data_IF_747189055234
#
_entry.id   IF_747189055234
#
_cell.length_a   1.000
_cell.length_b   1.000
_cell.length_c   1.000
_cell.angle_alpha   90.00
_cell.angle_beta   90.00
_cell.angle_gamma   90.00
#
_symmetry.space_group_name_H-M   'P 1'
#
loop_
_entity.id
_entity.type
_entity.pdbx_description
1 polymer ?
#
# COMPACT_ATOMS: atom_id res chain seq x y z
N UNK A 1 -40.21 -21.77 -3.75
CA UNK A 1 -39.02 -20.98 -2.78
C UNK A 1 -38.25 -20.36 -3.35
N UNK A 2 -38.32 -19.00 -3.58
CA UNK A 2 -37.30 -18.10 -4.27
C UNK A 2 -36.17 -18.09 -3.70
N UNK A 3 -34.77 -18.41 -3.95
CA UNK A 3 -33.55 -18.19 -2.53
C UNK A 3 -33.31 -17.02 -3.10
N UNK A 4 -33.34 -15.85 -2.51
CA UNK A 4 -32.81 -14.25 -2.66
C UNK A 4 -31.31 -14.91 -2.98
N UNK A 5 -30.75 -14.09 -4.14
CA UNK A 5 -29.45 -13.77 -4.47
C UNK A 5 -29.38 -12.62 -3.05
N UNK A 6 -27.77 -13.53 -2.91
CA UNK A 6 -27.07 -13.16 -1.25
C UNK A 6 -26.53 -11.79 -2.13
N UNK A 7 -26.70 -11.10 -1.52
CA UNK A 7 -26.39 -9.25 -1.67
C UNK A 7 -24.45 -10.17 -2.06
N UNK A 8 -23.66 -9.91 -3.03
CA UNK A 8 -22.53 -9.42 -3.12
C UNK A 8 -21.65 -8.84 -3.41
N UNK A 9 -21.26 -8.16 -1.90
CA UNK A 9 -20.63 -7.04 -1.78
C UNK A 9 -19.57 -6.66 -2.99
N UNK A 10 -18.97 -5.97 -3.97
CA UNK A 10 -17.70 -5.97 -4.39
C UNK A 10 -16.58 -6.30 -3.65
N UNK A 11 -15.55 -7.03 -3.44
CA UNK A 11 -14.02 -6.99 -3.18
C UNK A 11 -13.47 -5.92 -2.91
N UNK A 12 -13.10 -4.78 -1.91
CA UNK A 12 -12.22 -3.83 -2.28
C UNK A 12 -11.03 -4.48 -2.20
N UNK A 13 -10.06 -4.05 -2.69
CA UNK A 13 -8.56 -4.72 -3.08
C UNK A 13 -7.92 -4.03 -1.58
N UNK A 14 -8.43 -3.17 -0.91
CA UNK A 14 -7.81 -3.00 0.49
C UNK A 14 -7.83 -4.27 1.90
N UNK A 15 -8.89 -4.79 1.19
CA UNK A 15 -9.71 -5.92 2.02
C UNK A 15 -9.16 -7.11 1.79
N UNK A 16 -8.18 -6.93 1.03
CA UNK A 16 -7.15 -8.00 0.79
C UNK A 16 -5.75 -8.31 1.13
N UNK A 17 -5.83 -9.76 1.92
CA UNK A 17 -4.15 -9.86 2.33
C UNK A 17 -3.22 -9.23 1.50
N UNK A 18 -2.44 -8.98 1.47
CA UNK A 18 -1.28 -8.32 0.58
C UNK A 18 0.16 -8.71 1.32
N UNK A 19 1.49 -9.22 0.24
CA UNK A 19 2.50 -8.83 0.32
C UNK A 19 3.06 -7.68 -0.49
N UNK A 20 3.56 -6.97 0.50
CA UNK A 20 4.31 -5.82 0.17
C UNK A 20 5.70 -6.01 0.06
N UNK A 21 6.90 -6.06 -1.00
CA UNK A 21 7.94 -6.13 -0.96
C UNK A 21 8.65 -4.92 -0.19
N UNK A 22 8.24 -3.74 0.06
CA UNK A 22 8.83 -2.84 0.76
C UNK A 22 8.97 -3.63 2.35
N UNK A 23 7.91 -4.48 3.00
CA UNK A 23 8.05 -4.67 4.15
C UNK A 23 9.12 -6.08 4.49
N UNK A 24 9.56 -6.68 2.92
CA UNK A 24 10.81 -7.68 2.87
C UNK A 24 12.32 -6.78 3.04
N UNK A 25 11.92 -5.54 2.91
CA UNK A 25 12.43 -4.54 2.44
C UNK A 25 13.45 -4.20 3.85
N UNK A 26 12.51 -3.18 4.17
CA UNK A 26 12.96 -2.91 6.01
C UNK A 26 13.42 -3.86 6.68
N UNK A 27 12.50 -5.28 6.47
CA UNK A 27 13.21 -6.09 7.44
C UNK A 27 15.14 -6.51 6.90
N UNK A 28 15.22 -6.32 5.78
CA UNK A 28 16.90 -5.92 5.40
C UNK A 28 16.94 -7.42 4.59
N UNK A 29 16.02 -8.38 4.06
CA UNK A 29 15.90 -9.33 3.64
C UNK A 29 16.03 -9.48 2.23
N UNK A 30 15.78 -8.26 1.79
CA UNK A 30 16.29 -8.37 -0.04
C UNK A 30 17.74 -7.80 -0.34
N UNK A 31 18.88 -7.83 0.46
CA UNK A 31 20.56 -7.98 0.24
C UNK A 31 20.80 -8.88 -0.69
N UNK A 32 21.55 -8.98 -1.32
CA UNK A 32 22.13 -9.41 -2.89
C UNK A 32 22.87 -10.94 -1.97
N UNK A 33 22.94 -11.73 -2.61
CA UNK A 33 23.48 -13.18 -1.68
C UNK A 33 23.01 -13.76 -0.55
N UNK A 34 21.63 -12.89 -0.02
CA UNK A 34 21.08 -13.48 1.11
C UNK A 34 19.57 -14.92 1.16
N UNK A 35 19.82 -15.10 2.24
CA UNK A 35 18.86 -16.39 2.19
C UNK A 35 18.26 -16.28 3.30
N UNK A 36 16.88 -16.17 3.16
CA UNK A 36 16.06 -15.63 4.87
C UNK A 36 14.95 -16.81 4.54
N UNK A 37 14.05 -17.44 5.71
CA UNK A 37 13.36 -17.98 5.70
C UNK A 37 12.34 -17.34 7.29
N UNK A 38 10.86 -17.55 7.52
CA UNK A 38 10.30 -17.10 8.57
C UNK A 38 8.67 -17.24 8.07
N UNK A 39 8.04 -16.70 8.76
CA UNK A 39 6.40 -16.66 8.87
C UNK A 39 5.87 -15.14 8.31
N UNK A 40 5.06 -15.77 7.60
CA UNK A 40 4.01 -14.35 7.60
C UNK A 40 2.83 -14.29 8.05
N UNK A 41 2.42 -13.65 9.35
CA UNK A 41 1.01 -14.08 9.83
C UNK A 41 0.21 -12.82 9.53
N UNK A 42 -1.04 -13.35 9.01
CA UNK A 42 -2.44 -12.38 8.65
C UNK A 42 -3.28 -13.03 9.94
N UNK A 43 -4.32 -12.14 10.13
CA UNK A 43 -5.05 -12.52 10.95
C UNK A 43 -5.80 -13.91 11.23
N UNK A 44 -5.85 -14.33 9.76
CA UNK A 44 -6.83 -15.75 9.81
C UNK A 44 -5.81 -16.36 8.98
N UNK A 45 -4.59 -16.21 8.89
CA UNK A 45 -3.59 -17.28 8.11
C UNK A 45 -2.37 -17.05 7.64
N UNK A 46 -1.36 -18.41 8.26
CA UNK A 46 0.02 -18.25 8.78
C UNK A 46 0.95 -18.91 7.61
N UNK A 47 1.63 -18.03 6.80
CA UNK A 47 2.45 -19.04 5.68
C UNK A 47 3.69 -18.83 6.06
N UNK A 48 4.40 -20.04 5.61
CA UNK A 48 5.90 -20.46 6.03
C UNK A 48 6.29 -19.33 4.75
N UNK A 49 7.32 -18.89 4.17
CA UNK A 49 8.02 -18.49 3.50
C UNK A 49 9.82 -19.17 3.67
N UNK A 50 10.22 -19.08 2.31
CA UNK A 50 11.85 -19.11 2.36
C UNK A 50 12.46 -18.35 0.89
N UNK A 51 12.93 -17.63 0.78
CA UNK A 51 13.32 -16.09 0.14
C UNK A 51 14.83 -16.56 -0.55
N UNK A 52 15.29 -16.17 -1.43
CA UNK A 52 16.73 -15.98 -1.47
C UNK A 52 17.24 -15.45 -2.92
N UNK A 53 17.79 -14.27 -2.22
CA UNK A 53 17.96 -13.15 -3.21
C UNK A 53 19.52 -13.32 -3.94
N UNK A 54 19.53 -13.37 -5.11
CA UNK A 54 21.00 -13.30 -5.93
C UNK A 54 21.73 -11.36 -6.34
N UNK A 55 22.10 -11.23 -7.27
CA UNK A 55 22.63 -10.20 -7.75
C UNK A 55 21.41 -9.62 -8.33
N UNK A 56 20.63 -9.55 -9.06
CA UNK A 56 19.88 -8.88 -9.57
C UNK A 56 18.19 -9.59 -9.72
N UNK A 57 18.03 -10.88 -9.14
CA UNK A 57 16.37 -11.54 -9.29
C UNK A 57 16.95 -12.17 -7.58
N UNK A 58 16.02 -13.07 -7.31
CA UNK A 58 15.77 -13.35 -6.76
C UNK A 58 14.19 -14.23 -6.43
N UNK A 59 14.21 -15.55 -5.95
CA UNK A 59 12.71 -16.16 -5.32
C UNK A 59 12.14 -16.39 -3.94
N UNK A 60 10.84 -16.08 -4.44
CA UNK A 60 10.57 -16.16 -2.89
C UNK A 60 9.42 -17.77 -2.83
N UNK A 61 9.31 -18.30 -1.83
CA UNK A 61 8.46 -19.44 -1.85
C UNK A 61 7.63 -19.83 -0.88
N UNK A 62 6.71 -19.15 -0.89
CA UNK A 62 5.31 -19.57 0.06
C UNK A 62 4.67 -21.09 0.28
N UNK A 63 4.50 -21.19 1.45
CA UNK A 63 4.52 -22.44 1.43
C UNK A 63 2.90 -22.77 2.47
N UNK A 64 1.82 -22.65 2.02
CA UNK A 64 0.24 -22.97 3.10
C UNK A 64 -0.12 -24.53 2.81
N UNK A 65 0.93 -24.98 3.69
CA UNK A 65 1.18 -26.46 4.42
C UNK A 65 0.50 -27.54 2.90
N UNK A 66 -0.41 -27.35 2.03
CA UNK A 66 -1.05 -28.63 1.66
C UNK A 66 -0.37 -27.94 0.12
N UNK A 67 0.22 -26.68 -0.58
CA UNK A 67 0.42 -26.02 -1.55
C UNK A 67 1.55 -24.95 -1.75
N UNK A 68 2.31 -25.17 -2.04
CA UNK A 68 3.49 -23.96 -2.30
C UNK A 68 3.15 -22.92 -3.69
N UNK A 69 3.64 -21.94 -3.51
CA UNK A 69 3.78 -20.77 -4.46
C UNK A 69 5.11 -20.16 -4.70
N UNK A 70 5.71 -20.51 -6.35
CA UNK A 70 7.00 -19.58 -5.84
C UNK A 70 6.31 -18.19 -6.99
N UNK A 71 6.98 -17.54 -6.53
CA UNK A 71 7.51 -16.02 -6.97
C UNK A 71 8.26 -15.59 -7.47
N UNK A 72 8.74 -14.93 -8.26
CA UNK A 72 9.89 -14.61 -8.95
C UNK A 72 9.84 -13.04 -8.04
N UNK A 73 11.48 -12.71 -7.68
CA UNK A 73 11.53 -11.09 -7.70
C UNK A 73 12.82 -10.74 -8.14
N UNK A 74 12.68 -9.58 -8.92
CA UNK A 74 13.32 -8.79 -9.98
C UNK A 74 13.83 -7.54 -9.07
N UNK A 75 15.03 -6.97 -10.02
CA UNK A 75 15.28 -5.55 -9.35
C UNK A 75 15.32 -4.62 -10.79
N UNK A 76 15.34 -3.49 -10.87
CA UNK A 76 15.62 -2.39 -11.49
C UNK A 76 16.60 -1.50 -11.19
N UNK A 77 17.44 -0.93 -11.70
CA UNK A 77 18.09 0.78 -11.51
C UNK A 77 17.25 1.52 -11.12
N UNK A 78 17.26 1.89 -9.92
CA UNK A 78 16.40 3.34 -9.30
C UNK A 78 16.99 4.11 -10.26
N UNK A 79 15.96 5.54 -10.82
CA UNK A 79 16.01 6.54 -11.46
C UNK A 79 16.42 7.66 -10.49
N UNK A 80 16.78 7.60 -9.67
CA UNK A 80 16.98 8.47 -8.53
C UNK A 80 18.53 8.19 -7.97
N UNK A 81 19.22 7.23 -8.74
CA UNK A 81 20.82 6.88 -8.23
C UNK A 81 20.49 6.03 -7.21
N UNK A 82 19.60 5.81 -6.42
CA UNK A 82 19.67 4.77 -5.09
C UNK A 82 19.53 3.70 -5.13
N UNK A 83 20.79 2.94 -5.61
CA UNK A 83 20.46 1.77 -6.07
C UNK A 83 19.39 1.06 -6.98
N UNK A 84 19.46 -0.83 -6.15
CA UNK A 84 18.71 -1.10 -6.63
C UNK A 84 17.17 -1.37 -6.34
N UNK A 85 15.99 -1.32 -7.05
CA UNK A 85 14.42 -1.03 -6.77
C UNK A 85 14.41 -3.03 -7.15
N UNK A 86 13.56 -3.80 -6.35
CA UNK A 86 12.93 -5.00 -6.33
C UNK A 86 11.64 -4.71 -6.39
N UNK A 87 11.23 -5.66 -7.16
CA UNK A 87 9.26 -6.15 -7.17
C UNK A 87 9.37 -7.81 -7.38
N UNK A 88 8.16 -7.98 -6.88
CA UNK A 88 7.55 -9.06 -7.31
C UNK A 88 6.95 -9.72 -8.41
N UNK A 89 7.05 -10.40 -9.58
CA UNK A 89 6.90 -10.84 -11.09
C UNK A 89 5.39 -12.25 -10.79
N UNK A 90 4.50 -11.30 -11.17
CA UNK A 90 3.22 -12.42 -10.71
C UNK A 90 3.19 -13.24 -11.79
N UNK A 91 3.33 -14.64 -11.63
CA UNK A 91 3.29 -15.28 -12.50
C UNK A 91 1.92 -15.76 -13.55
N UNK A 92 1.01 -15.34 -12.86
CA UNK A 92 -0.55 -15.01 -13.15
C UNK A 92 -0.68 -14.17 -14.38
N UNK A 93 0.00 -12.79 -14.90
CA UNK A 93 0.44 -11.70 -14.99
C UNK A 93 1.22 -11.28 -15.82
N UNK A 94 2.15 -12.07 -15.51
CA UNK A 94 4.02 -11.21 -16.10
C UNK A 94 3.84 -10.43 -15.55
N UNK A 95 3.53 -9.56 -14.77
CA UNK A 95 3.50 -8.06 -14.23
C UNK A 95 4.18 -7.84 -12.90
N UNK A 96 5.06 -6.85 -12.96
CA UNK A 96 5.71 -6.53 -12.23
C UNK A 96 4.93 -5.75 -11.09
N UNK A 97 4.99 -5.98 -9.93
CA UNK A 97 4.66 -5.14 -8.95
C UNK A 97 5.55 -4.77 -6.95
N UNK A 98 4.97 -4.15 -6.77
CA UNK A 98 5.79 -4.08 -5.32
C UNK A 98 4.63 -4.76 -4.67
N UNK A 99 3.47 -5.04 -4.76
CA UNK A 99 2.52 -5.39 -4.09
C UNK A 99 1.85 -6.54 -4.43
N UNK A 100 1.62 -8.05 -3.86
CA UNK A 100 0.53 -8.75 -4.27
C UNK A 100 -0.07 -9.36 -3.55
N UNK A 101 -1.52 -9.82 -3.65
CA UNK A 101 -2.67 -9.79 -3.20
C UNK A 101 -3.75 -11.05 -3.29
N UNK A 102 -3.71 -11.48 -2.03
CA UNK A 102 -4.21 -12.96 -1.98
C UNK A 102 -5.60 -13.41 -2.87
N UNK A 103 -5.65 -13.98 -3.81
CA UNK A 103 -6.96 -14.05 -4.30
C UNK A 103 -7.32 -15.57 -4.54
N UNK A 104 -8.19 -16.27 -4.38
CA UNK A 104 -8.30 -17.90 -4.67
C UNK A 104 -7.33 -18.31 -4.30
N UNK A 105 -6.78 -18.44 -3.20
CA UNK A 105 -5.61 -19.24 -2.59
C UNK A 105 -4.07 -18.66 -3.44
N UNK A 106 -3.39 -17.71 -3.99
CA UNK A 106 -2.54 -17.46 -4.88
C UNK A 106 -2.74 -15.52 -4.73
N UNK A 107 -1.17 -15.39 -4.36
CA UNK A 107 -0.94 -14.04 -4.43
C UNK A 107 -0.30 -13.55 -5.57
N UNK A 108 -1.35 -12.65 -6.12
CA UNK A 108 -1.54 -12.05 -7.33
C UNK A 108 -1.31 -10.85 -7.61
N UNK A 109 -0.75 -10.17 -8.90
CA UNK A 109 -0.83 -8.98 -9.27
C UNK A 109 -2.23 -8.38 -8.92
N UNK A 110 -2.22 -7.16 -8.88
CA UNK A 110 -3.71 -6.50 -8.72
C UNK A 110 -4.58 -6.65 -9.87
N UNK A 111 -3.96 -6.56 -11.28
CA UNK A 111 -4.90 -6.71 -12.29
C UNK A 111 -5.40 -7.97 -12.61
N UNK A 112 -5.11 -8.90 -11.87
CA UNK A 112 -5.35 -10.69 -11.72
C UNK A 112 -6.85 -10.90 -10.71
N UNK A 113 -7.06 -9.62 -9.87
CA UNK A 113 -8.88 -9.40 -9.32
C UNK A 113 -9.36 -8.47 -9.98
N UNK A 114 -10.65 -9.49 -9.95
CA UNK A 114 -11.84 -8.91 -9.94
C UNK A 114 -11.86 -7.50 -8.48
N UNK A 115 -11.31 -6.78 -8.77
CA UNK A 115 -11.71 -5.77 -7.15
C UNK A 115 -12.48 -4.41 -8.43
N UNK A 116 -12.82 -3.58 -6.60
CA UNK A 116 -13.24 -2.16 -6.76
C UNK A 116 -11.88 -1.46 -5.92
N UNK A 117 -12.03 0.04 -6.36
CA UNK A 117 -11.57 1.02 -4.83
C UNK A 117 -12.26 0.98 -4.27
N UNK A 118 -12.79 1.49 -3.23
CA UNK A 118 -13.31 1.76 -2.03
C UNK A 118 -14.30 3.32 -2.77
N UNK A 119 -13.66 4.04 -3.66
CA UNK A 119 -14.12 4.90 -4.02
C UNK A 119 -14.93 5.27 -5.12
N UNK A 120 -14.75 3.88 -6.11
CA UNK A 120 -15.73 3.76 -7.09
C UNK A 120 -17.04 3.18 -6.57
N UNK A 121 -17.31 2.34 -5.65
CA UNK A 121 -18.47 2.28 -4.81
C UNK A 121 -19.50 3.42 -4.41
N UNK A 122 -18.67 4.76 -4.79
CA UNK A 122 -20.16 5.77 -4.43
C UNK A 122 -20.05 6.78 -5.43
N UNK A 123 -21.58 6.88 -5.97
CA UNK A 123 -21.59 8.08 -6.52
C UNK A 123 -20.31 9.55 -6.51
N UNK A 124 -20.10 10.51 -7.93
CA UNK A 124 -19.52 11.23 -7.42
C UNK A 124 -19.60 12.34 -6.61
N UNK A 125 -20.76 12.75 -6.17
CA UNK A 125 -21.26 13.39 -5.02
C UNK A 125 -21.49 12.86 -3.56
N UNK A 126 -21.76 11.78 -3.83
CA UNK A 126 -20.94 10.87 -2.35
C UNK A 126 -19.45 10.47 -1.93
N UNK A 127 -18.81 10.73 -3.06
CA UNK A 127 -17.29 11.22 -2.64
C UNK A 127 -16.93 12.38 -2.11
N UNK A 128 -17.96 13.72 -2.71
CA UNK A 128 -16.89 14.84 -2.48
C UNK A 128 -17.82 15.08 -0.54
N UNK A 129 -18.84 13.86 -0.65
CA UNK A 129 -19.49 13.99 0.94
C UNK A 129 -19.12 13.25 1.66
N UNK A 130 -18.37 12.57 1.63
CA UNK A 130 -17.38 11.33 2.13
C UNK A 130 -15.74 11.95 2.51
N UNK A 131 -15.74 12.89 1.58
CA UNK A 131 -14.38 13.44 1.32
C UNK A 131 -14.50 14.90 2.99
N UNK A 132 -15.67 15.60 2.54
CA UNK A 132 -15.88 16.48 3.65
C UNK A 132 -15.85 16.31 5.27
N UNK A 133 -16.64 15.04 4.88
CA UNK A 133 -16.95 14.09 6.18
C UNK A 133 -15.81 14.07 6.77
N UNK A 134 -14.92 13.28 6.29
CA UNK A 134 -13.50 12.48 6.56
C UNK A 134 -13.04 14.06 7.08
N UNK A 135 -12.94 15.60 6.08
CA UNK A 135 -12.38 16.41 6.53
C UNK A 135 -12.84 16.99 7.89
N UNK A 136 -13.74 17.20 8.44
CA UNK A 136 -14.64 17.57 9.65
C UNK A 136 -14.22 16.54 10.43
N UNK A 137 -13.78 15.81 10.43
CA UNK A 137 -13.63 14.60 11.45
C UNK A 137 -12.29 14.18 11.91
N UNK A 138 -11.34 15.19 11.02
CA UNK A 138 -10.03 15.22 10.96
C UNK A 138 -9.10 13.65 10.07
N UNK A 139 -9.68 13.17 9.81
CA UNK A 139 -9.17 11.80 9.70
C UNK A 139 -8.76 12.23 7.82
N UNK A 140 -8.83 13.40 7.47
CA UNK A 140 -8.28 13.75 6.20
C UNK A 140 -7.27 14.96 6.25
N UNK A 141 -6.95 15.23 7.42
CA UNK A 141 -6.08 16.15 7.95
C UNK A 141 -4.56 15.52 7.37
N UNK A 142 -4.47 16.13 6.29
CA UNK A 142 -2.91 16.02 5.49
C UNK A 142 -1.93 15.85 6.93
N UNK A 143 -1.42 14.61 7.67
CA UNK A 143 0.26 14.62 7.71
C UNK A 143 0.79 15.17 6.60
N UNK A 144 0.49 16.33 7.02
CA UNK A 144 1.77 16.99 5.75
C UNK A 144 3.13 16.91 6.08
N UNK A 145 4.00 15.61 5.25
CA UNK A 145 5.29 14.76 5.67
C UNK A 145 6.24 15.25 5.18
N UNK A 146 6.45 16.77 4.53
CA UNK A 146 7.34 17.55 4.06
C UNK A 146 6.56 18.45 3.29
N UNK A 147 7.21 19.94 3.96
CA UNK A 147 6.51 21.19 3.62
C UNK A 147 7.42 21.52 3.15
N UNK A 148 8.98 21.07 2.63
CA UNK A 148 9.84 21.52 1.64
C UNK A 148 10.20 20.41 1.16
N UNK A 149 10.49 20.38 -0.56
CA UNK A 149 11.00 18.98 -1.35
C UNK A 149 12.02 19.95 -2.53
N UNK A 150 13.42 19.57 -1.89
CA UNK A 150 14.41 20.31 -2.50
C UNK A 150 14.88 21.99 -2.31
N UNK A 151 14.25 22.39 -1.08
CA UNK A 151 14.48 23.76 -1.09
C UNK A 151 12.87 24.48 -1.50
N UNK A 152 11.84 23.90 -1.95
CA UNK A 152 11.06 24.93 -2.34
C UNK A 152 9.53 24.06 -1.70
N UNK A 153 8.93 25.36 -1.54
CA UNK A 153 7.85 24.65 -1.22
C UNK A 153 6.44 23.46 -1.78
N UNK A 154 6.37 22.22 -1.12
CA UNK A 154 5.77 21.27 -1.65
C UNK A 154 4.19 22.25 -2.52
N UNK A 155 3.53 21.72 -3.39
CA UNK A 155 2.29 21.72 -3.72
C UNK A 155 1.71 21.99 -2.85
N UNK A 156 1.35 21.06 -2.17
CA UNK A 156 0.30 20.72 -1.12
C UNK A 156 0.67 21.60 0.29
N UNK A 157 1.64 21.78 0.66
CA UNK A 157 1.83 22.64 1.66
C UNK A 157 1.69 24.15 1.49
N UNK A 158 1.90 24.60 0.16
CA UNK A 158 1.33 25.55 -0.35
C UNK A 158 -0.26 26.74 -0.38
N UNK A 159 -0.34 25.21 -0.86
CA UNK A 159 -2.40 25.12 -0.81
C UNK A 159 -2.96 25.17 0.73
N UNK A 160 -2.12 24.73 1.82
CA UNK A 160 -2.53 24.71 3.16
C UNK A 160 -2.05 25.99 3.41
N UNK A 161 -1.10 26.87 3.62
CA UNK A 161 -0.71 28.05 3.63
C UNK A 161 -1.77 29.30 3.50
N UNK A 162 -2.10 29.17 1.79
CA UNK A 162 -2.97 30.04 1.32
C UNK A 162 -4.23 29.97 1.46
N UNK A 163 -4.60 28.73 2.60
CA UNK A 163 -6.06 28.19 3.36
C UNK A 163 -5.74 28.74 4.92
N UNK A 164 -4.94 28.78 5.36
CA UNK A 164 -4.26 29.66 6.07
C UNK A 164 -4.33 30.87 6.21
N UNK A 165 -3.95 31.98 5.03
CA UNK A 165 -4.00 32.93 4.79
C UNK A 165 -5.49 33.49 4.70
N UNK A 166 -6.26 32.76 4.60
CA UNK A 166 -8.28 33.19 4.51
C UNK A 166 -8.48 33.04 5.46
N UNK A 167 -7.99 32.42 6.97
CA UNK A 167 -8.69 32.37 8.11
C UNK A 167 -7.43 33.19 9.18
N UNK A 168 -7.92 33.34 10.16
CA UNK A 168 -7.29 34.31 11.31
C UNK A 168 -6.25 33.55 11.96
N UNK A 169 -6.07 32.49 11.65
CA UNK A 169 -5.25 31.36 12.10
C UNK A 169 -3.93 31.12 11.40
N UNK A 170 -2.68 31.00 12.13
CA UNK A 170 -1.09 31.43 12.11
C UNK A 170 -1.07 29.65 11.79
N UNK A 171 -0.06 30.07 11.20
CA UNK A 171 0.73 28.81 11.00
C UNK A 171 1.72 28.13 12.39
N UNK A 172 1.78 28.81 13.12
CA UNK A 172 2.19 28.56 14.35
C UNK A 172 1.25 27.85 15.32
N UNK A 173 -0.09 28.30 15.15
CA UNK A 173 -1.62 28.91 16.45
C UNK A 173 -1.89 26.40 16.08
N UNK A 174 -1.77 26.85 14.54
CA UNK A 174 -2.19 25.48 13.84
C UNK A 174 -1.04 24.32 14.61
N UNK A 175 -0.39 24.51 14.55
CA UNK A 175 0.78 23.55 15.05
C UNK A 175 0.94 23.35 16.31
N UNK A 176 0.55 24.13 17.55
CA UNK A 176 -0.01 24.13 18.49
C UNK A 176 -1.69 23.30 19.05
N UNK A 177 -2.14 23.38 18.06
CA UNK A 177 -3.64 23.05 17.86
C UNK A 177 -3.50 21.74 17.95
N UNK A 178 -2.24 21.17 16.57
CA UNK A 178 -2.08 19.59 16.47
C UNK A 178 -1.59 18.67 17.30
N UNK A 179 -0.34 19.54 18.72
CA UNK A 179 -0.09 19.08 19.23
C UNK A 179 -1.03 18.60 20.16
N UNK A 180 -1.93 19.24 20.46
CA UNK A 180 -2.86 19.16 21.82
C UNK A 180 -3.71 18.10 21.20
N UNK A 181 -4.20 17.68 19.96
CA UNK A 181 -5.33 16.98 19.42
C UNK A 181 -4.86 15.38 19.16
N UNK A 182 -3.55 15.25 19.25
CA UNK A 182 -2.76 14.15 18.79
C UNK A 182 -3.11 13.59 17.50
N UNK A 183 -2.82 14.30 16.65
CA UNK A 183 -2.79 14.47 14.69
C UNK A 183 -1.84 14.71 14.49
#
# INVERSE_FOLDING_TARGET
>A
MARGRKPTFPTEIHDLKCLNIRKFNEKGYLKQYHYTNGEINFSSLNIDFAMKIGKKTGVLVLNFGDYKQIIQIVSKKSNLGAGLIWFFECSETGLNGRKLYLHKGKFVHRKGVPYNYAAQNYGKNWRFVRQLFRREQGLDIPEYKREYYNGKLTKNYSRFLKALEKTSITANEFKEFRKIVKL
#
